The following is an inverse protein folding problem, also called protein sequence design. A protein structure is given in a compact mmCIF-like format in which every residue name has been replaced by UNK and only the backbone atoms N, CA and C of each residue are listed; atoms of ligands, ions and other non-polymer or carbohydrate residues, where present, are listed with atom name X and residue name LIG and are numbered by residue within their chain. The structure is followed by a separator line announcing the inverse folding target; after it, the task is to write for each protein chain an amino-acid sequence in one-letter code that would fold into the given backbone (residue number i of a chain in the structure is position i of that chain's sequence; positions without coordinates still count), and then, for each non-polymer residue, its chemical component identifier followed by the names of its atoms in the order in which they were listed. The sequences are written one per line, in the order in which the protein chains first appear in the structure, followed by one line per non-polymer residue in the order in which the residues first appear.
data_IF_113075094801
#
_entry.id   IF_113075094801
#
_cell.length_a   1.000
_cell.length_b   1.000
_cell.length_c   1.000
_cell.angle_alpha   90.00
_cell.angle_beta   90.00
_cell.angle_gamma   90.00
#
_symmetry.space_group_name_H-M   'P 1'
#
loop_
_entity.id
_entity.type
_entity.pdbx_description
1 polymer ?
#
# COMPACT_ATOMS: atom_id res chain seq x y z
N UNK A 1 -26.79 27.99 -5.60
CA UNK A 1 -26.52 27.02 -6.69
C UNK A 1 -25.03 26.80 -6.88
N UNK A 2 -24.56 28.14 -7.74
CA UNK A 2 -23.52 27.90 -8.07
C UNK A 2 -21.93 27.52 -6.85
N UNK A 3 -22.02 28.49 -5.47
CA UNK A 3 -21.07 28.32 -4.79
C UNK A 3 -21.30 26.50 -3.97
N UNK A 4 -22.32 25.66 -4.00
CA UNK A 4 -22.38 24.56 -3.96
C UNK A 4 -21.62 23.94 -4.54
N UNK A 5 -21.93 24.06 -6.04
CA UNK A 5 -21.21 22.97 -6.91
C UNK A 5 -19.54 23.76 -6.76
N UNK A 6 -19.01 24.40 -6.50
CA UNK A 6 -17.89 25.23 -6.08
C UNK A 6 -16.99 24.23 -4.68
N UNK A 7 -18.25 23.91 -3.70
CA UNK A 7 -17.62 23.29 -2.71
C UNK A 7 -17.73 21.59 -2.93
N UNK A 8 -18.67 21.05 -3.73
CA UNK A 8 -18.86 20.05 -4.14
C UNK A 8 -17.85 20.04 -5.20
N UNK A 9 -17.21 20.46 -5.96
CA UNK A 9 -15.63 20.38 -6.72
C UNK A 9 -14.84 20.59 -5.97
N UNK A 10 -14.69 21.18 -5.37
CA UNK A 10 -13.69 21.42 -4.32
C UNK A 10 -13.22 20.36 -3.19
N UNK A 11 -14.56 19.64 -2.49
CA UNK A 11 -14.25 18.37 -1.98
C UNK A 11 -14.15 17.17 -2.81
N UNK A 12 -14.12 17.27 -3.81
CA UNK A 12 -14.46 16.05 -5.25
C UNK A 12 -12.66 16.11 -5.42
N UNK A 13 -11.94 17.41 -5.44
CA UNK A 13 -10.68 17.60 -5.75
C UNK A 13 -9.85 17.63 -4.14
N UNK A 14 -9.89 17.36 -3.13
CA UNK A 14 -9.74 17.08 -1.75
C UNK A 14 -9.60 15.72 -1.39
N UNK A 15 -10.33 15.04 -2.36
CA UNK A 15 -10.84 13.37 -2.06
C UNK A 15 -9.85 12.86 -2.96
N UNK A 16 -9.06 13.24 -3.22
CA UNK A 16 -7.81 12.72 -4.27
C UNK A 16 -7.59 11.09 -3.37
N UNK A 17 -7.40 10.40 -4.88
CA UNK A 17 -7.89 8.57 -3.79
C UNK A 17 -6.01 8.67 -3.13
N UNK A 18 -6.24 8.00 -1.83
CA UNK A 18 -5.28 7.39 -0.99
C UNK A 18 -4.89 6.29 -1.66
N UNK A 19 -4.08 6.61 -2.58
CA UNK A 19 -4.15 5.61 -3.24
C UNK A 19 -2.14 4.85 -3.44
N UNK A 20 -2.25 4.16 -2.54
CA UNK A 20 -1.45 2.94 -2.44
C UNK A 20 -1.89 1.62 -3.37
N UNK A 21 -1.31 1.01 -3.58
CA UNK A 21 -1.39 -0.25 -4.30
C UNK A 21 -2.77 -0.79 -3.70
N UNK A 22 -3.56 -0.25 -2.76
CA UNK A 22 -4.96 -0.81 -2.47
C UNK A 22 -5.57 0.48 -1.63
N UNK A 23 -6.68 0.81 -2.08
CA UNK A 23 -7.46 2.58 -1.52
C UNK A 23 -7.54 2.09 -0.13
N UNK A 24 -7.09 3.20 1.17
CA UNK A 24 -6.75 3.14 2.32
C UNK A 24 -5.66 2.35 2.95
N UNK A 25 -4.94 2.01 2.17
CA UNK A 25 -3.92 1.29 2.67
C UNK A 25 -2.22 1.46 2.41
N UNK A 26 -1.26 1.27 3.12
CA UNK A 26 0.02 2.09 3.05
C UNK A 26 0.61 1.19 1.67
N UNK A 27 1.32 1.64 1.06
CA UNK A 27 2.36 0.57 0.53
C UNK A 27 2.84 -0.26 0.82
N UNK A 28 2.61 -1.44 1.09
CA UNK A 28 3.23 -2.65 1.76
C UNK A 28 4.42 -3.09 1.18
N UNK A 29 5.71 -2.88 1.60
CA UNK A 29 7.14 -3.52 1.37
C UNK A 29 7.81 -4.35 2.09
N UNK A 30 8.25 -5.15 1.09
CA UNK A 30 9.26 -6.21 1.94
C UNK A 30 10.60 -6.61 0.66
N UNK A 31 11.13 -5.68 1.25
CA UNK A 31 12.45 -5.64 0.37
C UNK A 31 13.51 -7.27 -0.16
N UNK A 32 13.50 -7.79 1.60
CA UNK A 32 14.43 -8.30 1.60
C UNK A 32 13.69 -9.52 0.84
N UNK A 33 12.49 -9.84 1.00
CA UNK A 33 11.75 -11.04 -0.03
C UNK A 33 11.55 -12.02 0.54
N UNK A 34 11.41 -13.39 -0.19
CA UNK A 34 11.22 -14.33 0.91
C UNK A 34 10.51 -15.46 -0.42
N UNK A 35 11.24 -16.86 -0.41
CA UNK A 35 10.76 -18.12 -1.57
C UNK A 35 9.22 -18.53 -0.37
N UNK A 36 8.22 -19.04 -1.21
CA UNK A 36 7.06 -19.50 -0.67
C UNK A 36 5.72 -18.72 -0.75
N UNK A 37 4.52 -18.50 -0.05
CA UNK A 37 3.10 -18.36 -0.44
C UNK A 37 3.01 -17.71 0.91
N UNK A 38 2.63 -16.53 1.21
CA UNK A 38 2.58 -15.39 2.12
C UNK A 38 1.19 -14.89 1.99
N UNK A 39 0.53 -15.08 3.27
CA UNK A 39 -1.23 -14.56 3.41
C UNK A 39 -0.93 -13.80 4.02
N UNK A 40 -1.35 -12.35 4.08
CA UNK A 40 -1.95 -11.26 4.67
C UNK A 40 -3.14 -10.28 4.78
N UNK A 41 -3.52 -10.43 6.65
CA UNK A 41 -4.75 -9.26 6.67
C UNK A 41 -4.36 -8.24 6.93
N UNK A 42 -4.89 -7.01 6.45
CA UNK A 42 -4.22 -5.45 7.05
C UNK A 42 -5.37 -4.97 7.33
N UNK A 43 -5.14 -4.02 7.80
CA UNK A 43 -5.92 -2.98 8.53
C UNK A 43 -5.27 -1.26 8.11
N UNK A 44 -5.85 -0.38 7.65
CA UNK A 44 -5.29 1.10 6.97
C UNK A 44 -6.22 1.84 8.27
N UNK A 45 -5.39 2.87 8.38
CA UNK A 45 -6.20 4.32 9.10
C UNK A 45 -5.87 5.31 8.24
N UNK A 46 -6.54 6.24 7.42
CA UNK A 46 -6.00 7.30 6.38
C UNK A 46 -6.09 8.09 7.46
N UNK A 47 -5.04 8.85 7.75
CA UNK A 47 -5.12 10.57 8.17
C UNK A 47 -6.12 11.37 7.42
N UNK A 48 -6.69 12.54 8.56
CA UNK A 48 -7.75 13.19 8.47
C UNK A 48 -7.73 13.93 7.80
N UNK A 49 -7.24 14.86 6.51
CA UNK A 49 -8.21 15.95 5.97
C UNK A 49 -8.84 15.36 4.92
N UNK A 50 -8.56 14.23 4.20
CA UNK A 50 -9.28 13.54 3.38
C UNK A 50 -9.86 12.57 3.48
N UNK A 51 -10.74 11.70 4.10
CA UNK A 51 -11.46 10.81 4.25
C UNK A 51 -10.88 9.85 5.13
N UNK A 52 -10.66 10.45 6.29
CA UNK A 52 -10.67 9.29 7.69
C UNK A 52 -11.71 8.22 7.63
N UNK A 53 -11.40 7.51 7.71
CA UNK A 53 -11.91 5.96 7.69
C UNK A 53 -11.20 4.73 8.02
N UNK A 54 -11.52 3.71 7.91
CA UNK A 54 -11.32 2.44 8.12
C UNK A 54 -10.88 1.64 6.78
N UNK A 55 -9.74 1.01 6.55
CA UNK A 55 -9.66 -0.32 5.73
C UNK A 55 -9.39 -1.05 6.07
N UNK A 56 -9.83 -2.39 5.39
CA UNK A 56 -9.66 -3.54 5.58
C UNK A 56 -8.91 -4.56 4.34
N UNK A 57 -7.95 -5.09 4.50
CA UNK A 57 -7.62 -5.80 3.59
C UNK A 57 -7.30 -7.69 3.34
N UNK A 58 -6.91 -7.84 2.32
CA UNK A 58 -6.09 -8.86 2.26
C UNK A 58 -5.21 -9.42 1.06
N UNK A 59 -3.62 -9.65 0.96
CA UNK A 59 -3.38 -9.95 0.01
C UNK A 59 -2.80 -11.59 0.19
N UNK A 60 -2.38 -11.56 -0.81
CA UNK A 60 -1.62 -13.37 -1.32
C UNK A 60 -0.10 -12.96 -1.98
N UNK A 61 1.03 -13.47 -1.49
CA UNK A 61 2.12 -12.88 -2.02
C UNK A 61 2.48 -14.34 -2.45
N UNK A 62 3.37 -14.41 -3.99
CA UNK A 62 4.20 -15.30 -4.38
C UNK A 62 5.61 -15.02 -4.12
N UNK A 63 6.75 -15.65 -3.67
CA UNK A 63 8.03 -15.26 -3.69
C UNK A 63 8.66 -16.68 -4.35
N UNK A 64 9.32 -15.95 -5.49
CA UNK A 64 10.43 -17.06 -6.38
C UNK A 64 11.91 -16.38 -6.02
N UNK A 65 12.32 -16.30 -5.19
CA UNK A 65 13.84 -16.00 -5.06
C UNK A 65 14.21 -15.04 -4.64
N UNK A 66 14.31 -13.80 -5.88
CA UNK A 66 14.73 -12.54 -6.16
C UNK A 66 13.47 -11.34 -6.63
N UNK A 67 11.95 -12.18 -7.26
CA UNK A 67 11.36 -11.96 -7.34
C UNK A 67 10.12 -12.29 -6.40
N UNK A 68 9.18 -11.13 -6.12
CA UNK A 68 7.91 -11.46 -5.38
C UNK A 68 6.50 -10.80 -6.27
N UNK A 69 5.61 -11.21 -6.20
CA UNK A 69 4.51 -10.76 -6.92
C UNK A 69 3.04 -11.02 -5.97
N UNK A 70 2.62 -10.14 -6.04
CA UNK A 70 1.60 -9.94 -4.78
C UNK A 70 0.05 -9.79 -5.65
N UNK A 71 -0.82 -10.09 -4.84
CA UNK A 71 -1.66 -9.70 -5.52
C UNK A 71 -3.31 -9.61 -4.11
N UNK A 72 -3.98 -8.48 -4.42
CA UNK A 72 -5.13 -8.74 -3.09
C UNK A 72 -6.15 -7.36 -2.73
N UNK A 73 -7.11 -7.29 -2.13
CA UNK A 73 -7.88 -6.13 -2.51
C UNK A 73 -8.38 -6.30 -0.84
N UNK A 74 -8.91 -4.74 -0.96
CA UNK A 74 -8.76 -4.14 0.38
C UNK A 74 -10.60 -3.39 0.39
N UNK A 75 -11.14 -2.96 1.32
CA UNK A 75 -12.36 -2.47 1.36
C UNK A 75 -12.27 -1.36 2.02
N UNK A 76 -12.36 0.58 1.84
CA UNK A 76 -12.65 1.18 2.37
C UNK A 76 -13.21 2.16 2.54
N UNK A 77 -14.04 2.31 3.78
CA UNK A 77 -15.08 3.06 4.09
C UNK A 77 -14.77 4.49 4.62
N UNK A 78 -14.78 6.19 3.74
CA UNK A 78 -14.21 6.90 4.34
C UNK A 78 -15.54 7.31 5.44
N UNK A 79 -15.27 8.62 6.33
CA UNK A 79 -15.84 8.83 7.40
C UNK A 79 -16.94 9.74 6.81
N UNK A 80 -18.15 9.58 6.58
CA UNK A 80 -19.42 10.10 6.36
C UNK A 80 -19.99 9.87 5.09
N UNK A 81 -19.51 8.85 4.70
CA UNK A 81 -19.96 8.06 3.44
C UNK A 81 -20.74 6.52 4.05
N UNK A 82 -21.22 6.51 3.03
CA UNK A 82 -22.65 5.34 3.13
C UNK A 82 -22.22 3.82 2.59
N UNK A 83 -21.62 4.14 1.73
CA UNK A 83 -20.92 3.23 0.91
C UNK A 83 -19.60 2.95 1.40
N UNK A 84 -18.79 1.66 0.81
CA UNK A 84 -17.41 1.28 1.35
C UNK A 84 -16.78 1.63 -0.95
N UNK A 85 -15.49 1.64 -0.64
CA UNK A 85 -14.95 1.54 -2.10
C UNK A 85 -13.93 0.32 -1.54
N UNK A 86 -14.33 -0.78 -2.93
CA UNK A 86 -13.39 -1.89 -3.30
C UNK A 86 -12.43 -1.83 -4.08
N UNK A 87 -10.93 -1.61 -3.68
CA UNK A 87 -10.18 -2.02 -4.31
C UNK A 87 -9.27 -2.87 -4.74
N UNK A 88 -8.93 -3.21 -5.82
CA UNK A 88 -8.43 -4.47 -6.51
C UNK A 88 -6.89 -4.30 -7.17
N UNK A 89 -5.86 -5.22 -6.74
CA UNK A 89 -4.19 -4.73 -7.22
C UNK A 89 -3.64 -5.54 -7.21
N UNK A 90 -2.44 -5.38 -7.48
CA UNK A 90 -0.91 -6.05 -7.28
C UNK A 90 0.09 -5.46 -7.46
N UNK A 91 1.60 -5.76 -7.19
CA UNK A 91 2.30 -5.73 -7.15
C UNK A 91 3.79 -6.86 -7.63
N UNK A 92 4.58 -6.44 -8.23
CA UNK A 92 5.85 -7.09 -8.61
C UNK A 92 6.85 -6.92 -7.95
N UNK A 93 7.95 -7.24 -7.06
CA UNK A 93 9.16 -6.65 -6.56
C UNK A 93 10.06 -7.65 -6.75
N UNK A 94 11.53 -6.73 -7.10
CA UNK A 94 12.45 -7.50 -7.85
C UNK A 94 13.49 -7.43 -6.55
N UNK A 95 13.94 -8.07 -5.92
CA UNK A 95 15.48 -7.87 -5.23
C UNK A 95 16.39 -7.96 -5.89
N UNK A 96 16.99 -6.78 -5.74
CA UNK A 96 18.37 -6.32 -6.52
C UNK A 96 19.82 -6.56 -5.31
N UNK A 97 19.68 -6.20 -4.32
CA UNK A 97 20.64 -6.36 -3.81
C UNK A 97 19.63 -7.16 -2.23
N UNK A 98 20.82 -7.94 -1.49
CA UNK A 98 20.38 -8.92 0.01
C UNK A 98 19.94 -10.23 -0.76
N UNK A 99 20.50 -11.02 0.99
CA UNK A 99 20.84 -12.32 1.01
C UNK A 99 20.79 -12.97 2.53
N UNK A 100 20.97 -14.16 2.32
CA UNK A 100 21.68 -14.58 3.95
C UNK A 100 22.70 -14.15 4.58
N UNK A 101 23.31 -13.40 3.96
CA UNK A 101 25.07 -12.67 4.79
C UNK A 101 25.13 -11.64 4.24
N UNK A 102 24.01 -10.50 4.00
CA UNK A 102 23.89 -9.19 4.10
C UNK A 102 22.34 -9.01 4.99
N UNK A 103 22.82 -8.05 5.48
CA UNK A 103 21.62 -7.47 6.68
C UNK A 103 20.95 -6.52 5.90
N UNK A 104 21.68 -6.12 4.75
CA UNK A 104 20.94 -4.96 4.04
C UNK A 104 20.06 -5.26 2.73
N UNK A 105 18.85 -5.29 2.43
CA UNK A 105 18.16 -5.43 1.36
C UNK A 105 17.65 -4.53 0.34
N UNK A 106 17.75 -4.17 -1.06
CA UNK A 106 17.32 -2.98 -1.59
C UNK A 106 16.66 -3.57 -3.02
N UNK A 107 14.81 -3.42 -2.79
CA UNK A 107 14.46 -3.96 -4.05
C UNK A 107 13.76 -2.56 -4.64
N UNK A 108 13.46 -3.00 -6.41
CA UNK A 108 12.91 -2.47 -7.06
C UNK A 108 11.28 -2.84 -6.93
N UNK A 109 10.19 -2.35 -7.26
CA UNK A 109 8.97 -2.56 -6.85
C UNK A 109 8.08 -1.70 -7.98
N UNK A 110 7.18 -2.66 -8.89
CA UNK A 110 6.23 -1.77 -10.21
C UNK A 110 4.86 -2.36 -9.42
N UNK A 111 3.52 -1.86 -9.35
CA UNK A 111 2.41 -2.04 -9.23
C UNK A 111 1.11 -1.39 -9.60
N UNK A 112 0.11 -1.77 -9.39
CA UNK A 112 -1.06 -0.95 -9.65
C UNK A 112 -2.21 -1.47 -9.22
N UNK A 113 -3.46 -0.89 -9.56
CA UNK A 113 -4.70 -1.68 -9.57
C UNK A 113 -5.99 -0.46 -9.13
N UNK A 114 -7.18 -0.84 -9.22
CA UNK A 114 -8.64 0.06 -9.48
C UNK A 114 -8.92 -0.28 -8.11
N UNK A 115 -9.66 0.89 -7.96
CA UNK A 115 -10.93 1.22 -6.72
C UNK A 115 -12.20 1.41 -7.62
N UNK A 116 -13.21 1.04 -6.30
CA UNK A 116 -15.00 1.80 -7.37
C UNK A 116 -15.06 2.78 -7.09
N UNK A 117 -15.68 3.45 -7.57
CA UNK A 117 -16.12 4.34 -6.61
C UNK A 117 -17.38 4.35 -5.88
N UNK A 118 -17.45 5.41 -5.18
CA UNK A 118 -18.57 5.89 -3.86
C UNK A 118 -19.65 6.65 -4.63
N UNK A 119 -20.54 6.60 -4.01
CA UNK A 119 -22.31 7.41 -4.65
C UNK A 119 -22.35 7.62 -3.35
N UNK A 120 -23.19 9.55 -3.16
CA UNK A 120 -23.79 9.53 -2.20
C UNK A 120 -23.84 10.76 -1.51
N UNK A 121 -23.14 11.49 -0.42
CA UNK A 121 -22.97 12.27 0.16
C UNK A 121 -21.38 12.69 -0.10
N UNK A 122 -20.85 11.57 0.19
CA UNK A 122 -19.12 11.39 -0.34
C UNK A 122 -18.78 10.46 -1.29
N UNK A 123 -18.91 11.58 -2.20
CA UNK A 123 -18.87 11.18 -3.87
C UNK A 123 -17.20 10.78 -4.38
N UNK A 124 -17.00 10.07 -4.51
CA UNK A 124 -15.87 9.66 -5.30
C UNK A 124 -15.75 8.94 -6.63
N UNK A 125 -15.09 9.39 -7.58
CA UNK A 125 -15.05 8.56 -9.02
C UNK A 125 -14.22 7.49 -8.67
N UNK A 126 -14.46 6.44 -9.85
CA UNK A 126 -13.60 5.11 -10.12
C UNK A 126 -12.20 5.16 -10.48
N UNK A 127 -10.90 4.81 -9.55
CA UNK A 127 -9.77 5.09 -10.04
C UNK A 127 -8.93 3.85 -10.27
N UNK A 128 -8.19 4.37 -11.20
CA UNK A 128 -6.62 3.42 -11.41
C UNK A 128 -5.96 3.93 -11.22
N UNK A 129 -4.63 3.43 -10.62
CA UNK A 129 -3.22 3.73 -10.15
C UNK A 129 -2.14 2.98 -10.68
N UNK A 130 -0.89 3.00 -10.60
CA UNK A 130 -0.28 2.79 -10.86
C UNK A 130 1.01 3.37 -10.58
N UNK A 131 1.97 2.66 -9.79
CA UNK A 131 3.39 2.84 -8.54
C UNK A 131 4.64 2.25 -9.27
N UNK A 132 5.65 3.08 -9.61
CA UNK A 132 6.72 2.68 -9.44
C UNK A 132 8.18 2.98 -8.48
N UNK A 133 8.48 2.27 -7.56
CA UNK A 133 9.70 2.92 -6.67
C UNK A 133 11.09 1.77 -6.15
N UNK A 134 11.07 2.23 -5.27
CA UNK A 134 12.35 1.02 -4.79
C UNK A 134 12.39 1.29 -2.89
N UNK A 135 12.54 0.22 -2.67
CA UNK A 135 12.36 0.05 -0.82
C UNK A 135 13.68 -0.72 -0.66
N UNK A 136 14.44 -0.13 0.51
CA UNK A 136 15.35 -0.72 1.47
C UNK A 136 15.26 -1.39 3.04
N UNK A 137 16.02 -2.07 3.09
CA UNK A 137 15.52 -2.89 4.54
C UNK A 137 16.79 -3.05 5.21
N UNK A 138 16.46 -3.48 5.83
CA UNK A 138 17.57 -3.90 7.15
C UNK A 138 17.19 -5.08 8.52
N UNK A 139 17.88 -6.35 7.74
CA UNK A 139 17.42 -7.40 8.79
C UNK A 139 17.97 -7.06 10.11
N UNK A 140 17.78 -6.90 11.45
CA UNK A 140 18.34 -6.99 12.56
C UNK A 140 17.95 -8.49 12.88
N UNK A 141 19.17 -9.36 13.26
CA UNK A 141 19.37 -10.30 13.34
C UNK A 141 18.92 -10.89 15.59
N UNK A 142 17.50 -11.22 15.44
CA UNK A 142 17.13 -11.47 16.84
C UNK A 142 17.02 -13.29 17.38
N UNK A 143 17.33 -13.84 18.11
CA UNK A 143 16.59 -15.06 18.52
C UNK A 143 15.36 -15.24 18.34
N UNK A 144 14.87 -16.20 17.46
CA UNK A 144 13.70 -16.56 17.26
C UNK A 144 12.36 -15.45 16.82
N UNK A 145 13.26 -14.23 16.13
CA UNK A 145 12.54 -13.31 15.79
C UNK A 145 12.94 -12.78 14.60
N UNK A 146 12.45 -12.36 13.18
CA UNK A 146 13.26 -11.65 12.27
C UNK A 146 12.38 -10.29 12.35
N UNK A 147 13.07 -9.26 12.48
CA UNK A 147 12.51 -7.77 12.51
C UNK A 147 13.35 -7.22 11.33
N UNK A 148 12.80 -6.56 10.27
CA UNK A 148 13.20 -6.20 9.33
C UNK A 148 12.34 -4.77 9.34
N UNK A 149 13.13 -3.48 9.71
CA UNK A 149 12.53 -2.40 9.26
C UNK A 149 12.77 -1.78 7.63
N UNK A 150 11.89 -0.97 7.20
CA UNK A 150 12.30 -0.44 5.69
C UNK A 150 12.09 1.20 5.78
N UNK A 151 12.35 1.14 4.32
CA UNK A 151 11.85 2.33 3.67
C UNK A 151 11.33 2.31 2.58
N UNK A 152 10.70 3.07 2.07
CA UNK A 152 10.68 2.91 0.36
C UNK A 152 10.11 4.37 0.18
N UNK A 153 10.76 4.76 -1.59
CA UNK A 153 10.00 5.78 -2.30
C UNK A 153 9.68 5.15 -3.49
N UNK A 154 8.27 6.07 -3.56
CA UNK A 154 7.61 5.81 -5.23
C UNK A 154 7.32 6.59 -5.95
N UNK A 155 7.65 6.72 -6.96
CA UNK A 155 6.25 7.55 -8.02
C UNK A 155 5.05 6.66 -8.07
N UNK A 156 4.15 7.83 -7.87
CA UNK A 156 2.82 7.19 -8.06
C UNK A 156 1.93 7.84 -8.72
N UNK A 157 1.12 7.02 -10.01
CA UNK A 157 0.25 7.78 -10.77
C UNK A 157 -1.25 7.50 -10.94
N UNK A 158 -2.22 8.36 -10.09
CA UNK A 158 -3.42 8.29 -10.28
C UNK A 158 -4.42 8.90 -10.86
N UNK A 159 -5.07 7.99 -11.66
CA UNK A 159 -6.05 8.55 -12.95
C UNK A 159 -7.31 8.01 -12.38
N UNK A 160 -8.33 9.50 -12.11
CA UNK A 160 -10.03 9.23 -11.87
C UNK A 160 -10.73 9.01 -13.42
N UNK A 161 -11.78 8.19 -13.13
CA UNK A 161 -12.16 7.88 -14.59
C UNK A 161 -13.37 9.27 -15.17
N UNK A 162 -13.31 10.71 -14.61
CA UNK A 162 -13.90 11.78 -14.59
C UNK A 162 -12.95 12.97 -15.07
N UNK A 163 -10.95 12.57 -14.88
CA UNK A 163 -10.48 13.55 -14.69
C UNK A 163 -8.87 13.46 -15.32
N UNK A 164 -8.11 14.05 -15.16
CA UNK A 164 -6.55 13.89 -15.79
C UNK A 164 -5.78 12.95 -14.78
N UNK A 165 -4.33 12.22 -15.33
CA UNK A 165 -3.54 11.80 -14.52
C UNK A 165 -2.65 12.28 -13.77
N UNK A 166 -2.67 12.62 -12.28
CA UNK A 166 -1.73 13.31 -11.63
C UNK A 166 -0.42 12.21 -11.33
N UNK A 167 0.36 12.47 -10.88
CA UNK A 167 1.53 12.31 -10.54
C UNK A 167 3.09 12.76 -9.03
N UNK A 168 2.39 11.80 -8.43
CA UNK A 168 3.04 11.94 -7.00
C UNK A 168 3.88 11.45 -6.48
N UNK A 169 4.98 11.78 -5.70
CA UNK A 169 6.10 11.26 -4.72
C UNK A 169 5.41 10.98 -3.50
N UNK A 170 5.07 9.62 -3.65
CA UNK A 170 5.39 9.06 -2.14
C UNK A 170 6.58 7.98 -1.48
N UNK A 171 6.28 7.82 0.14
CA UNK A 171 6.81 7.25 0.82
C UNK A 171 6.76 6.71 1.74
N UNK A 172 7.29 5.41 2.34
CA UNK A 172 6.87 4.70 3.30
C UNK A 172 7.85 4.27 4.21
N UNK A 173 7.42 4.40 5.67
CA UNK A 173 8.44 3.95 6.80
C UNK A 173 7.59 2.61 7.18
N UNK A 174 8.30 1.71 7.29
CA UNK A 174 7.49 0.24 8.23
C UNK A 174 8.56 -0.37 8.55
N UNK A 175 7.80 -1.55 9.45
CA UNK A 175 9.01 -2.80 9.76
C UNK A 175 7.73 -4.06 9.20
N UNK A 176 8.70 -5.39 8.97
CA UNK A 176 8.50 -6.94 9.41
C UNK A 176 8.54 -7.44 10.50
N UNK A 177 7.81 -8.05 11.06
CA UNK A 177 8.07 -8.92 12.29
C UNK A 177 7.79 -10.14 12.23
N UNK A 178 8.61 -10.99 12.09
CA UNK A 178 8.46 -12.53 11.83
C UNK A 178 8.43 -13.34 12.95
N UNK A 179 7.61 -14.29 13.30
CA UNK A 179 7.96 -15.23 14.66
C UNK A 179 7.47 -16.90 13.82
N UNK A 180 8.48 -17.13 12.95
CA UNK A 180 8.37 -18.60 12.20
C UNK A 180 7.40 -18.33 10.95
N UNK A 181 6.39 -18.98 10.95
CA UNK A 181 5.44 -19.14 9.56
C UNK A 181 4.48 -18.06 10.09
N UNK A 182 4.53 -17.28 11.26
CA UNK A 182 3.67 -15.94 11.65
C UNK A 182 4.31 -14.67 11.55
N UNK A 183 3.87 -13.29 11.02
CA UNK A 183 4.32 -12.30 11.33
C UNK A 183 2.95 -11.32 11.43
N UNK A 184 3.85 -10.37 11.85
CA UNK A 184 2.93 -9.34 12.05
C UNK A 184 3.92 -7.77 10.97
N UNK A 185 3.15 -6.66 10.42
CA UNK A 185 3.48 -5.83 9.80
C UNK A 185 3.11 -4.62 10.33
N UNK A 186 3.63 -2.89 10.18
CA UNK A 186 3.26 -1.71 10.54
C UNK A 186 4.24 -1.27 9.43
N UNK A 187 3.19 -0.08 8.60
CA UNK A 187 3.82 0.72 8.59
C UNK A 187 3.18 2.26 8.05
N UNK A 188 3.68 3.21 8.02
CA UNK A 188 3.01 4.64 7.88
C UNK A 188 3.45 5.15 6.07
N UNK A 189 2.41 5.83 5.55
CA UNK A 189 2.83 5.76 4.38
C UNK A 189 2.27 7.59 4.05
N UNK A 190 3.18 8.16 3.23
CA UNK A 190 2.71 9.62 2.89
C UNK A 190 2.93 10.04 1.40
N UNK A 191 1.82 10.44 0.92
CA UNK A 191 2.32 11.11 -0.13
C UNK A 191 1.79 12.75 -0.47
N UNK A 192 2.65 13.25 -0.78
CA UNK A 192 2.79 15.11 -0.94
C UNK A 192 2.10 15.31 -2.67
N UNK A 193 0.83 15.81 -2.37
CA UNK A 193 -0.06 16.10 -3.83
C UNK A 193 0.48 18.15 -3.96
N UNK A 194 0.48 18.09 -5.37
CA UNK A 194 1.07 19.72 -5.74
C UNK A 194 0.42 20.53 -5.09
N UNK A 195 -0.98 20.04 -4.82
CA UNK A 195 -1.76 21.32 -3.54
C UNK A 195 -1.25 21.93 -2.33
N UNK A 196 0.22 21.27 -1.75
CA UNK A 196 0.31 21.33 -0.57
C UNK A 196 -0.16 20.28 0.61
N UNK A 197 -0.90 19.47 0.24
CA UNK A 197 -1.70 18.43 0.76
C UNK A 197 -0.67 17.51 0.92
N UNK A 198 -0.65 16.70 1.88
CA UNK A 198 -0.44 15.78 2.40
C UNK A 198 -1.17 14.12 3.44
N UNK A 199 -1.00 13.49 2.35
CA UNK A 199 -1.93 12.13 2.60
C UNK A 199 -1.24 10.98 3.28
N UNK A 200 -1.62 10.86 4.69
CA UNK A 200 -0.89 9.98 5.20
C UNK A 200 -1.82 8.59 5.40
N UNK A 201 -1.52 7.29 5.54
CA UNK A 201 -2.12 6.36 6.50
C UNK A 201 -1.09 5.77 7.09
N UNK A 202 -1.80 4.86 8.68
CA UNK A 202 -1.28 3.88 9.49
C UNK A 202 -1.88 2.76 8.59
N UNK A 203 -0.94 2.02 8.57
CA UNK A 203 -1.74 0.55 8.35
C UNK A 203 -0.52 -0.68 9.37
N UNK A 204 -1.39 -1.69 9.73
CA UNK A 204 -0.82 -2.50 10.55
C UNK A 204 -1.43 -3.89 9.97
N UNK A 205 -1.14 -4.84 10.14
CA UNK A 205 -1.27 -6.49 9.58
C UNK A 205 -0.75 -7.50 10.41
N UNK A 206 -1.17 -8.43 10.02
CA UNK A 206 -0.70 -10.18 10.08
C UNK A 206 -0.31 -10.78 9.26
N UNK A 207 0.66 -11.92 9.30
CA UNK A 207 0.94 -13.02 7.85
C UNK A 207 0.76 -14.02 8.31
N UNK A 208 0.56 -14.87 8.07
CA UNK A 208 1.11 -16.35 7.75
C UNK A 208 1.92 -16.62 6.17
N UNK A 209 3.43 -17.43 6.48
CA UNK A 209 4.13 -17.58 5.36
C UNK A 209 4.32 -19.04 5.42
N UNK A 210 3.84 -19.86 4.10
CA UNK A 210 4.68 -21.14 4.22
C UNK A 210 5.99 -21.00 3.21
N UNK A 211 6.64 -20.80 3.79
CA UNK A 211 7.77 -21.33 2.95
C UNK A 211 7.77 -22.49 1.92
N UNK A 212 8.15 -22.36 0.80
CA UNK A 212 8.83 -23.20 -0.19
C UNK A 212 9.60 -24.92 0.54
N UNK A 213 9.22 -26.04 0.59
CA UNK A 213 10.51 -26.89 0.92
C UNK A 213 12.09 -26.24 -0.39
N UNK A 214 12.99 -26.35 0.47
CA UNK A 214 14.01 -25.78 -0.35
C UNK A 214 14.47 -26.88 -0.88
N UNK A 215 14.06 -27.06 -2.24
CA UNK A 215 14.59 -28.82 -2.59
C UNK A 215 14.04 -28.69 -3.88
N UNK A 216 14.44 -28.07 -5.13
CA UNK A 216 13.98 -27.83 -7.02
C UNK A 216 15.73 -27.33 -7.02
#
# INVERSE_FOLDING_TARGET
MKRMFTVMAAVAFAVSPLAAQWQGMPVWNNPKGGTGVTVNADLGVPNGDVGKGTAFGARATLGLANISLTAGVASWKPKGADESSTSVGGVAQFKVIGGSLIPVALNLQFGGGTASAITGAVALPKFTHILAGAGLSVSVPTPGINIEPYLSVSNRWHKPSDGSTESNIGWVLGANVGLGMLGLHVAYDSESYGSGTTFGVIGIGAHFALKAPMGL
#
